data_IF_994106828199
#
_entry.id   IF_994106828199
#
_cell.length_a   1.000
_cell.length_b   1.000
_cell.length_c   1.000
_cell.angle_alpha   90.00
_cell.angle_beta   90.00
_cell.angle_gamma   90.00
#
_symmetry.space_group_name_H-M   'P 1'
#
loop_
_entity.id
_entity.type
_entity.pdbx_description
1 polymer ?
#
# COMPACT_ATOMS: atom_id res chain seq x y z
N UNK A 1 5.08 37.33 16.12
CA UNK A 1 5.90 36.49 16.37
C UNK A 1 5.47 35.36 16.88
N UNK A 2 4.80 34.84 17.98
CA UNK A 2 4.34 33.86 18.57
C UNK A 2 3.70 33.00 17.96
N UNK A 3 2.89 33.74 17.11
CA UNK A 3 1.67 32.71 16.01
C UNK A 3 2.54 32.24 14.91
N UNK A 4 3.37 32.93 14.05
CA UNK A 4 4.14 32.09 13.36
C UNK A 4 5.42 31.18 13.87
N UNK A 5 6.01 31.40 15.22
CA UNK A 5 6.62 30.20 15.97
C UNK A 5 5.17 29.17 16.04
N UNK A 6 3.94 29.29 16.78
CA UNK A 6 3.01 28.30 16.80
C UNK A 6 2.73 27.26 15.47
N UNK A 7 2.39 27.90 14.36
CA UNK A 7 2.17 27.66 13.22
C UNK A 7 3.48 26.86 12.83
N UNK A 8 4.89 27.22 12.78
CA UNK A 8 5.68 26.07 12.33
C UNK A 8 5.63 25.16 12.85
N UNK A 9 5.42 25.19 13.95
CA UNK A 9 5.59 23.58 15.19
C UNK A 9 4.54 22.51 14.64
N UNK A 10 3.37 22.84 14.63
CA UNK A 10 2.40 22.11 14.14
C UNK A 10 2.65 21.85 12.50
N UNK A 11 3.08 22.65 12.07
CA UNK A 11 3.70 22.18 10.35
C UNK A 11 4.09 20.96 10.19
N UNK A 12 5.77 21.17 11.28
CA UNK A 12 6.79 20.12 11.48
C UNK A 12 6.28 18.97 11.79
N UNK A 13 5.37 18.49 13.18
CA UNK A 13 4.77 17.81 13.37
C UNK A 13 3.80 17.10 12.33
N UNK A 14 3.57 17.41 11.73
CA UNK A 14 2.28 17.47 10.70
C UNK A 14 3.01 16.75 9.57
N UNK A 15 4.14 17.54 9.38
CA UNK A 15 4.83 16.38 8.33
C UNK A 15 5.51 15.91 8.59
N UNK A 16 5.70 15.10 9.89
CA UNK A 16 6.36 14.26 10.66
C UNK A 16 5.68 12.73 10.79
N UNK A 17 4.31 13.37 10.92
CA UNK A 17 3.16 11.92 11.03
C UNK A 17 2.40 11.36 9.72
N UNK A 18 2.96 12.17 9.00
CA UNK A 18 2.01 12.06 7.68
C UNK A 18 2.79 10.70 6.92
N UNK A 19 4.02 10.34 7.14
CA UNK A 19 4.27 9.12 6.65
C UNK A 19 3.64 8.05 7.57
N UNK A 20 3.79 8.50 8.09
CA UNK A 20 3.23 7.08 9.67
C UNK A 20 2.02 6.31 9.00
N UNK A 21 1.00 7.85 9.03
CA UNK A 21 -0.85 7.62 9.02
C UNK A 21 -0.61 7.10 7.50
N UNK A 22 0.08 7.57 6.68
CA UNK A 22 -0.23 6.86 4.82
C UNK A 22 0.59 6.13 4.45
N UNK A 23 1.20 5.57 5.23
CA UNK A 23 2.10 4.20 5.32
C UNK A 23 1.23 2.86 6.37
N UNK A 24 0.58 3.68 7.35
CA UNK A 24 -0.85 2.07 8.18
C UNK A 24 -1.52 2.29 7.13
N UNK A 25 -2.47 3.32 6.69
CA UNK A 25 -3.54 3.42 5.64
C UNK A 25 -3.56 2.61 4.82
N UNK A 26 -2.11 2.61 4.14
CA UNK A 26 -1.95 1.67 3.07
C UNK A 26 -1.71 0.10 3.34
N UNK A 27 -1.07 -0.47 4.59
CA UNK A 27 -0.90 -1.28 4.60
C UNK A 27 -2.18 -2.07 5.24
N UNK A 28 -3.12 -1.26 5.75
CA UNK A 28 -4.32 -1.99 5.98
C UNK A 28 -4.92 -1.91 5.15
N UNK A 29 -5.12 -1.01 3.86
CA UNK A 29 -5.87 -1.55 2.42
C UNK A 29 -5.33 -2.45 1.85
N UNK A 30 -3.77 -3.13 1.99
CA UNK A 30 -2.96 -4.37 1.89
C UNK A 30 -3.65 -5.62 2.59
N UNK A 31 -3.70 -5.39 3.33
CA UNK A 31 -4.39 -6.30 4.64
C UNK A 31 -5.74 -6.98 4.02
N UNK A 32 -6.32 -5.87 4.16
CA UNK A 32 -8.13 -5.80 3.95
C UNK A 32 -8.31 -6.62 2.41
N UNK A 33 -7.56 -6.62 1.28
CA UNK A 33 -7.01 -6.70 0.08
C UNK A 33 -6.82 -8.24 0.39
N UNK A 34 -5.68 -8.67 1.02
CA UNK A 34 -5.47 -9.94 1.31
C UNK A 34 -6.82 -10.90 2.01
N UNK A 35 -7.34 -10.60 3.08
CA UNK A 35 -8.31 -11.08 3.76
C UNK A 35 -9.68 -11.18 3.01
N UNK A 36 -10.02 -9.43 2.36
CA UNK A 36 -11.22 -9.92 1.31
C UNK A 36 -11.21 -11.24 0.28
N UNK A 37 -10.02 -11.17 -0.61
CA UNK A 37 -9.66 -11.85 -1.54
C UNK A 37 -9.04 -13.06 -1.40
N UNK A 38 -9.12 -13.50 -0.16
CA UNK A 38 -8.90 -15.26 0.25
C UNK A 38 -10.46 -15.73 0.98
N UNK A 39 -11.27 -15.04 1.07
CA UNK A 39 -12.46 -15.44 0.96
C UNK A 39 -12.70 -16.15 0.07
N UNK A 40 -12.95 -15.55 -1.39
CA UNK A 40 -12.48 -16.20 -2.85
C UNK A 40 -12.29 -17.49 -2.89
N UNK A 41 -11.38 -18.16 -2.45
CA UNK A 41 -10.79 -19.40 -2.16
C UNK A 41 -11.98 -20.58 -2.19
N UNK A 42 -13.20 -20.15 -1.96
CA UNK A 42 -14.46 -21.28 -1.52
C UNK A 42 -14.83 -21.08 -3.04
N UNK A 43 -15.49 -22.59 -3.63
CA UNK A 43 -16.15 -22.56 -4.59
C UNK A 43 -17.50 -21.86 -5.04
N UNK A 44 -18.15 -21.56 -3.15
CA UNK A 44 -19.13 -21.21 -3.25
C UNK A 44 -19.40 -19.83 -3.19
N UNK A 45 -18.11 -18.88 -3.45
CA UNK A 45 -18.16 -17.72 -3.25
C UNK A 45 -17.13 -17.04 -4.29
N UNK A 46 -16.20 -18.12 -5.15
CA UNK A 46 -15.36 -17.68 -6.64
C UNK A 46 -16.26 -16.95 -7.86
N UNK A 47 -17.76 -17.41 -7.98
CA UNK A 47 -18.31 -17.20 -9.08
C UNK A 47 -18.67 -15.12 -8.90
N UNK A 48 -18.63 -14.84 -7.95
CA UNK A 48 -18.47 -13.43 -7.45
C UNK A 48 -17.43 -12.77 -7.65
N UNK A 49 -16.05 -13.46 -7.98
CA UNK A 49 -14.77 -13.25 -7.69
C UNK A 49 -14.71 -11.32 -9.06
N UNK A 50 -15.08 -12.09 -10.14
CA UNK A 50 -14.90 -10.88 -11.24
C UNK A 50 -15.32 -10.20 -10.95
N UNK A 51 -17.00 -9.69 -10.23
CA UNK A 51 -17.76 -8.66 -10.05
C UNK A 51 -16.90 -7.93 -9.29
N UNK A 52 -16.71 -8.61 -8.48
CA UNK A 52 -16.23 -7.90 -6.85
C UNK A 52 -14.70 -7.14 -7.17
N UNK A 53 -13.84 -8.27 -7.96
CA UNK A 53 -12.91 -7.44 -8.98
C UNK A 53 -13.23 -5.98 -10.00
N UNK A 54 -13.91 -6.30 -10.52
CA UNK A 54 -14.11 -4.67 -11.24
C UNK A 54 -15.16 -3.67 -10.34
N UNK A 55 -15.64 -4.12 -9.31
CA UNK A 55 -16.06 -3.00 -8.36
C UNK A 55 -13.98 -2.46 -7.53
N UNK A 56 -13.41 -3.30 -7.20
CA UNK A 56 -11.80 -3.43 -7.01
C UNK A 56 -11.54 -2.28 -7.47
N UNK A 57 -11.48 -2.89 -9.43
CA UNK A 57 -10.32 -1.66 -9.93
C UNK A 57 -11.01 -0.66 -10.07
N UNK A 58 -12.45 -0.41 -10.40
CA UNK A 58 -12.94 0.95 -10.90
C UNK A 58 -12.92 2.03 -9.23
N UNK A 59 -13.47 1.40 -8.14
CA UNK A 59 -13.83 1.91 -7.17
C UNK A 59 -12.41 1.99 -6.04
N UNK A 60 -11.89 1.03 -5.84
CA UNK A 60 -10.81 1.18 -4.39
C UNK A 60 -9.39 1.31 -5.12
N UNK A 61 -8.96 0.71 -6.37
CA UNK A 61 -7.62 0.80 -6.67
C UNK A 61 -7.17 2.29 -6.91
N UNK A 62 -8.06 2.99 -7.77
CA UNK A 62 -7.22 4.44 -7.70
C UNK A 62 -7.01 5.17 -6.28
N UNK A 63 -8.07 4.95 -5.10
CA UNK A 63 -8.09 5.20 -3.57
C UNK A 63 -6.50 5.39 -3.38
N UNK A 64 -5.94 3.54 -3.56
CA UNK A 64 -4.73 2.49 -3.33
C UNK A 64 -3.92 3.42 -3.95
N UNK A 65 -3.80 3.57 -5.30
CA UNK A 65 -2.78 4.36 -6.06
C UNK A 65 -2.53 5.82 -5.47
N UNK A 66 -3.43 6.43 -4.92
CA UNK A 66 -3.37 8.06 -4.42
C UNK A 66 -2.57 7.88 -3.22
N UNK A 67 -2.99 7.55 -2.30
CA UNK A 67 -2.10 6.48 -0.70
C UNK A 67 -0.62 6.70 -1.36
N UNK A 68 -0.78 5.58 -2.28
CA UNK A 68 0.96 5.33 -2.47
C UNK A 68 1.88 6.90 -2.89
N UNK A 69 1.30 7.46 -4.08
CA UNK A 69 2.30 8.90 -4.17
C UNK A 69 2.01 9.39 -2.98
N UNK A 70 1.06 9.64 -2.22
CA UNK A 70 1.19 10.81 -0.86
C UNK A 70 2.21 10.17 -0.07
N UNK A 71 2.06 8.65 0.23
CA UNK A 71 3.33 8.38 1.30
C UNK A 71 4.54 8.48 0.38
N UNK A 72 5.03 8.22 -0.45
CA UNK A 72 6.20 8.86 -1.68
C UNK A 72 6.65 10.52 -1.05
N UNK A 73 4.95 11.45 -1.94
CA UNK A 73 5.43 12.93 -1.23
C UNK A 73 6.03 13.09 0.35
N UNK A 74 4.89 12.58 1.26
CA UNK A 74 5.31 12.56 2.51
C UNK A 74 6.82 11.95 3.37
N UNK A 75 6.82 10.49 2.77
CA UNK A 75 8.94 10.44 2.67
C UNK A 75 9.74 11.43 2.40
N UNK A 76 9.78 11.99 1.20
CA UNK A 76 10.29 12.56 0.51
C UNK A 76 10.47 14.30 0.83
N UNK A 77 9.36 14.76 1.75
CA UNK A 77 9.39 15.73 2.25
C UNK A 77 10.20 15.71 3.78
N UNK A 78 9.90 14.63 4.36
CA UNK A 78 10.58 14.16 5.91
C UNK A 78 12.45 14.43 5.23
N UNK A 79 12.58 13.38 4.26
CA UNK A 79 13.88 13.54 4.16
C UNK A 79 14.55 15.38 4.02
N UNK A 80 13.65 16.15 3.44
CA UNK A 80 14.29 17.54 3.09
C UNK A 80 14.32 18.48 4.51
N UNK A 81 12.74 17.95 5.21
CA UNK A 81 12.68 19.01 6.55
C UNK A 81 13.07 18.26 7.64
N UNK A 82 13.57 16.63 7.64
CA UNK A 82 13.75 15.96 8.45
C UNK A 82 15.55 15.71 9.24
N UNK A 83 16.07 16.14 8.91
CA UNK A 83 17.17 16.05 8.65
C UNK A 83 18.13 15.13 9.93
N UNK A 84 17.77 14.99 10.78
CA UNK A 84 18.11 13.98 11.76
C UNK A 84 17.99 12.62 11.52
N UNK A 85 16.53 12.80 10.82
CA UNK A 85 16.14 11.41 10.65
C UNK A 85 16.36 10.90 9.12
N UNK A 86 17.21 11.79 8.19
CA UNK A 86 17.17 11.86 6.96
C UNK A 86 16.75 10.15 6.51
N UNK A 87 17.39 9.18 7.27
CA UNK A 87 18.40 7.76 6.94
C UNK A 87 17.29 7.12 6.99
N UNK A 88 16.43 7.02 7.58
CA UNK A 88 15.22 6.26 7.87
C UNK A 88 14.43 6.80 6.70
N UNK A 89 13.81 7.84 6.69
CA UNK A 89 12.85 8.40 5.17
C UNK A 89 13.21 8.02 4.27
N UNK A 90 14.83 8.50 3.90
CA UNK A 90 15.22 7.32 3.16
C UNK A 90 15.58 5.69 2.32
N UNK A 91 15.70 5.37 3.79
CA UNK A 91 15.24 4.09 3.37
C UNK A 91 13.97 3.47 3.56
N UNK A 92 12.53 4.28 3.95
CA UNK A 92 11.78 3.97 3.85
C UNK A 92 11.38 4.86 2.31
N UNK A 93 11.83 5.85 1.83
CA UNK A 93 11.22 5.78 0.52
C UNK A 93 12.14 4.82 -0.92
N UNK A 94 12.77 4.08 -0.01
CA UNK A 94 13.70 3.28 -1.08
C UNK A 94 12.56 1.62 -0.87
N UNK A 95 12.09 1.66 0.60
CA UNK A 95 11.28 0.60 0.57
C UNK A 95 9.94 0.64 -0.33
N UNK A 96 9.67 1.82 -0.39
CA UNK A 96 8.54 2.46 -1.62
C UNK A 96 8.34 1.85 -2.61
N UNK A 97 9.75 2.77 -3.32
CA UNK A 97 10.02 2.44 -5.08
C UNK A 97 10.05 0.85 -4.70
N UNK A 98 10.53 0.26 -3.84
CA UNK A 98 10.71 -1.66 -4.53
C UNK A 98 9.54 -2.01 -4.32
N UNK A 99 8.44 -1.59 -3.25
CA UNK A 99 6.90 -2.12 -3.24
C UNK A 99 6.57 -1.71 -5.24
N UNK A 100 6.40 -0.72 -5.30
CA UNK A 100 6.49 -0.39 -6.74
C UNK A 100 7.07 -1.35 -7.63
N UNK A 101 7.45 -2.20 -7.51
CA UNK A 101 8.27 -3.01 -8.79
C UNK A 101 7.39 -4.26 -8.70
N UNK A 102 6.55 -4.43 -7.47
CA UNK A 102 5.23 -5.08 -7.58
C UNK A 102 4.43 -5.21 -8.43
N UNK A 103 3.79 -4.21 -8.94
CA UNK A 103 2.79 -3.24 -9.46
C UNK A 103 2.32 -4.05 -11.10
N UNK A 104 3.25 -3.87 -11.84
CA UNK A 104 3.06 -4.50 -13.01
C UNK A 104 2.79 -6.40 -12.88
N UNK A 105 2.67 -7.03 -11.89
CA UNK A 105 3.11 -7.94 -11.65
C UNK A 105 1.55 -8.22 -11.26
N UNK A 106 0.95 -7.28 -10.37
CA UNK A 106 -0.06 -7.37 -9.64
C UNK A 106 -1.16 -6.97 -10.58
N UNK A 107 -1.03 -5.94 -11.47
CA UNK A 107 -2.11 -5.57 -12.52
C UNK A 107 -1.96 -7.05 -13.38
N UNK A 108 -0.82 -7.31 -13.95
CA UNK A 108 -1.35 -8.52 -14.79
C UNK A 108 -2.77 -9.46 -13.80
N UNK A 109 -1.89 -9.71 -12.97
CA UNK A 109 -2.91 -11.19 -11.79
C UNK A 109 -4.42 -10.24 -11.99
N UNK A 110 -4.83 -9.30 -11.60
CA UNK A 110 -5.89 -8.69 -11.28
C UNK A 110 -6.67 -8.84 -12.65
N UNK A 111 -6.12 -8.30 -13.73
CA UNK A 111 -6.85 -8.33 -14.99
C UNK A 111 -7.37 -9.72 -15.21
N UNK A 112 -6.00 -10.81 -15.21
CA UNK A 112 -6.90 -11.88 -15.49
C UNK A 112 -8.41 -12.22 -14.37
N UNK A 113 -8.03 -11.83 -13.11
CA UNK A 113 -8.88 -12.13 -12.24
C UNK A 113 -10.78 -11.34 -12.38
N UNK A 114 -9.94 -10.20 -12.76
CA UNK A 114 -11.46 -9.54 -13.49
C UNK A 114 -12.10 -10.28 -14.97
N UNK A 115 -11.33 -11.09 -15.91
CA UNK A 115 -12.36 -11.47 -16.74
C UNK A 115 -13.01 -12.80 -16.51
N UNK A 116 -14.10 -13.18 -17.18
CA UNK A 116 -15.22 -13.97 -17.37
C UNK A 116 -14.46 -15.01 -17.62
N UNK A 117 -13.95 -15.03 -18.67
CA UNK A 117 -13.74 -15.85 -19.60
C UNK A 117 -12.43 -17.20 -19.02
N UNK A 118 -11.69 -16.52 -17.76
CA UNK A 118 -10.78 -17.32 -17.50
C UNK A 118 -11.52 -18.96 -16.80
N UNK A 119 -11.06 -19.69 -17.03
CA UNK A 119 -11.10 -21.48 -16.57
C UNK A 119 -11.24 -21.07 -14.95
N UNK A 120 -11.82 -21.97 -14.64
CA UNK A 120 -11.87 -21.94 -13.02
C UNK A 120 -10.53 -22.48 -12.08
N UNK A 121 -10.58 -23.31 -12.87
CA UNK A 121 -9.18 -24.21 -12.44
C UNK A 121 -7.57 -22.90 -12.56
N UNK A 122 -7.68 -22.50 -13.34
CA UNK A 122 -6.92 -21.16 -13.90
C UNK A 122 -7.48 -19.69 -12.96
N UNK A 123 -8.27 -19.90 -12.80
CA UNK A 123 -8.53 -18.66 -11.71
C UNK A 123 -8.50 -18.81 -10.26
N UNK A 124 -8.46 -19.49 -10.06
CA UNK A 124 -8.11 -20.26 -8.50
C UNK A 124 -6.34 -19.94 -8.44
N UNK A 125 -5.52 -20.53 -9.53
CA UNK A 125 -4.61 -20.70 -10.06
C UNK A 125 -4.16 -18.68 -9.75
N UNK A 126 -4.46 -17.88 -10.50
CA UNK A 126 -4.35 -16.94 -10.33
C UNK A 126 -4.39 -16.13 -8.79
N UNK A 127 -5.53 -16.39 -8.47
CA UNK A 127 -5.81 -15.57 -7.17
C UNK A 127 -4.72 -16.04 -5.86
N UNK A 128 -4.45 -17.19 -5.86
CA UNK A 128 -3.10 -18.32 -5.36
C UNK A 128 -2.12 -17.36 -5.55
N UNK A 129 -1.72 -17.06 -6.93
CA UNK A 129 -0.32 -16.67 -7.20
C UNK A 129 -0.41 -14.85 -6.75
N UNK A 130 -1.70 -14.45 -6.92
CA UNK A 130 -2.03 -13.11 -5.97
C UNK A 130 -1.82 -12.87 -4.99
N UNK A 131 -2.31 -13.48 -3.93
CA UNK A 131 -2.45 -13.34 -2.33
C UNK A 131 -1.18 -14.09 -1.95
N UNK A 132 -0.40 -14.82 -2.60
CA UNK A 132 1.16 -14.81 -2.29
C UNK A 132 1.95 -13.91 -2.46
N UNK A 133 1.55 -13.01 -3.76
CA UNK A 133 2.73 -12.27 -3.55
C UNK A 133 2.13 -10.74 -3.10
N UNK A 134 0.82 -10.62 -2.59
CA UNK A 134 0.15 -9.88 -1.80
C UNK A 134 1.06 -9.73 -0.06
N UNK A 135 0.66 -10.88 0.37
CA UNK A 135 1.81 -11.30 1.55
C UNK A 135 3.23 -10.97 1.45
N UNK A 136 3.41 -11.51 0.65
CA UNK A 136 5.12 -11.24 0.08
C UNK A 136 5.56 -9.82 0.34
N UNK A 137 4.74 -9.19 -0.30
CA UNK A 137 4.28 -7.44 -0.40
C UNK A 137 4.55 -6.75 1.13
N UNK A 138 3.40 -7.45 1.86
CA UNK A 138 2.96 -6.67 2.99
C UNK A 138 4.24 -7.14 4.22
N UNK A 139 5.10 -8.32 4.17
CA UNK A 139 6.14 -8.60 4.84
C UNK A 139 7.53 -8.07 5.05
N UNK A 140 7.53 -7.83 3.38
CA UNK A 140 9.13 -7.54 2.65
C UNK A 140 9.11 -5.64 2.37
N UNK A 141 8.33 -4.96 2.15
CA UNK A 141 7.70 -3.93 2.14
C UNK A 141 7.02 -3.20 3.08
N UNK A 142 6.04 -3.70 3.14
CA UNK A 142 4.87 -2.67 4.03
C UNK A 142 5.29 -2.79 5.92
N UNK A 143 5.63 -3.62 6.46
CA UNK A 143 5.94 -4.08 7.54
C UNK A 143 7.53 -3.19 7.98
N UNK A 144 8.69 -3.45 6.82
CA UNK A 144 9.78 -2.57 7.13
C UNK A 144 9.53 -1.03 7.34
N UNK A 145 8.70 -0.86 6.57
CA UNK A 145 8.10 0.34 5.87
C UNK A 145 7.35 1.01 7.34
N UNK A 146 6.64 0.59 7.55
CA UNK A 146 6.08 0.76 9.28
C UNK A 146 7.30 1.14 9.82
N UNK A 147 8.43 0.33 10.26
CA UNK A 147 9.02 0.62 11.22
C UNK A 147 10.39 1.89 11.08
N UNK A 148 10.65 2.02 9.38
CA UNK A 148 11.04 3.25 8.98
C UNK A 148 10.88 4.16 9.14
N UNK A 149 8.84 4.97 9.23
CA UNK A 149 8.59 5.92 9.86
C UNK A 149 7.99 5.94 11.03
N UNK A 150 7.82 5.02 12.00
CA UNK A 150 7.73 4.98 13.18
C UNK A 150 8.79 5.38 14.54
N UNK A 151 10.44 4.57 13.87
CA UNK A 151 11.19 5.16 14.67
C UNK A 151 12.01 6.39 14.94
N UNK A 152 12.25 6.90 13.77
CA UNK A 152 12.25 8.65 13.81
C UNK A 152 11.10 9.72 14.55
N UNK A 153 10.27 8.76 15.19
CA UNK A 153 8.73 9.43 16.06
C UNK A 153 9.58 9.36 17.51
N UNK A 154 10.35 8.20 17.96
CA UNK A 154 10.60 7.86 19.53
C UNK A 154 12.09 8.25 19.87
#
# INVERSE_FOLDING_TARGET
MALLDGAKSILSSLVRIAPVATTFSMTMCHLDQHFLFSSFRSPRTESALPSTMKSYLDGILPFVVSLEFTSYATLAANIWFTRSAWGWYAGGLLLSIVHLFNAPYAWKLLSRLQSEEEDSLDRQGTLRAFLRMNLLRILVTDVPLIVAVIVPLL
#
